data_IF_057711248791
#
_entry.id   IF_057711248791
#
_cell.length_a   1.000
_cell.length_b   1.000
_cell.length_c   1.000
_cell.angle_alpha   90.00
_cell.angle_beta   90.00
_cell.angle_gamma   90.00
#
_symmetry.space_group_name_H-M   'P 1'
#
loop_
_entity.id
_entity.type
_entity.pdbx_description
1 polymer ?
#
# COMPACT_ATOMS: atom_id res chain seq x y z
N UNK A 1 2.59 1.69 10.49
CA UNK A 1 2.93 3.48 10.66
C UNK A 1 1.40 4.05 10.20
N UNK A 2 1.21 4.40 9.22
CA UNK A 2 -0.15 5.35 9.11
C UNK A 2 -1.45 4.57 9.90
N UNK A 3 -1.46 3.70 9.74
CA UNK A 3 -2.76 3.19 10.38
C UNK A 3 -2.92 3.52 11.91
N UNK A 4 -1.66 2.73 12.62
CA UNK A 4 -1.16 3.33 14.19
C UNK A 4 -1.64 4.40 14.59
N UNK A 5 -1.30 5.96 13.95
CA UNK A 5 -1.19 6.70 13.84
C UNK A 5 -2.92 7.65 13.86
N UNK A 6 -4.40 6.75 12.91
CA UNK A 6 -5.26 6.43 12.60
C UNK A 6 -5.88 6.19 14.10
N UNK A 7 -5.11 4.70 14.39
CA UNK A 7 -5.73 4.54 15.92
C UNK A 7 -5.59 5.62 16.60
N UNK A 8 -4.57 5.86 16.83
CA UNK A 8 -4.00 6.90 18.11
C UNK A 8 -5.26 8.76 17.76
N UNK A 9 -5.81 8.25 16.79
CA UNK A 9 -6.23 9.69 16.20
C UNK A 9 -7.92 9.26 16.96
N UNK A 10 -7.89 7.77 16.89
CA UNK A 10 -9.20 7.52 17.73
C UNK A 10 -9.62 7.44 19.17
N UNK A 11 -8.17 7.14 19.27
CA UNK A 11 -8.19 7.28 20.66
C UNK A 11 -8.81 8.69 21.23
N UNK A 12 -7.67 9.47 21.07
CA UNK A 12 -7.79 11.03 21.32
C UNK A 12 -8.91 11.33 21.00
N UNK A 13 -9.84 11.43 20.11
CA UNK A 13 -11.15 11.84 19.71
C UNK A 13 -12.16 11.14 19.98
N UNK A 14 -12.34 9.75 20.81
CA UNK A 14 -13.20 9.27 21.07
C UNK A 14 -14.31 9.30 19.47
N UNK A 15 -15.65 8.40 19.93
CA UNK A 15 -16.54 8.44 18.83
C UNK A 15 -16.94 9.64 18.30
N UNK A 16 -16.85 10.55 18.22
CA UNK A 16 -16.75 12.16 17.67
C UNK A 16 -16.52 12.17 16.07
N UNK A 17 -16.73 13.13 15.59
CA UNK A 17 -17.32 13.18 13.94
C UNK A 17 -15.62 12.86 13.42
N UNK A 18 -14.63 13.35 14.01
CA UNK A 18 -13.51 13.14 13.81
C UNK A 18 -12.95 11.41 13.77
N UNK A 19 -12.87 10.78 14.88
CA UNK A 19 -12.66 9.55 14.93
C UNK A 19 -13.38 8.59 13.97
N UNK A 20 -14.66 8.95 13.84
CA UNK A 20 -15.44 7.68 12.90
C UNK A 20 -14.88 8.04 11.15
N UNK A 21 -14.70 9.07 11.25
CA UNK A 21 -14.05 9.42 9.97
C UNK A 21 -12.36 8.50 9.88
N UNK A 22 -11.68 8.84 11.37
CA UNK A 22 -10.22 8.14 11.02
C UNK A 22 -10.82 6.70 11.24
N UNK A 23 -11.41 5.51 11.43
CA UNK A 23 -11.61 4.39 11.17
C UNK A 23 -11.89 4.38 9.61
N UNK A 24 -13.11 5.16 9.69
CA UNK A 24 -12.90 4.55 8.22
C UNK A 24 -12.15 5.22 7.12
N UNK A 25 -11.08 6.29 7.41
CA UNK A 25 -9.80 6.45 6.63
C UNK A 25 -8.96 5.14 6.82
N UNK A 26 -8.66 4.71 7.97
CA UNK A 26 -7.95 3.35 8.23
C UNK A 26 -8.35 2.08 7.10
N UNK A 27 -9.12 2.07 7.15
CA UNK A 27 -10.01 0.31 6.46
C UNK A 27 -9.97 0.80 5.49
N UNK A 28 -10.35 1.90 4.60
CA UNK A 28 -9.81 2.26 3.01
C UNK A 28 -8.66 2.56 2.63
N UNK A 29 -7.79 2.79 3.70
CA UNK A 29 -6.20 2.83 3.34
C UNK A 29 -5.72 0.81 3.72
N UNK A 30 -6.13 0.71 4.14
CA UNK A 30 -5.94 -0.70 4.08
C UNK A 30 -5.95 -1.48 2.76
N UNK A 31 -7.03 -1.10 2.53
CA UNK A 31 -7.38 -2.01 0.67
C UNK A 31 -7.04 -1.60 -0.27
N UNK A 32 -6.93 0.03 0.22
CA UNK A 32 -6.22 0.70 -1.27
C UNK A 32 -4.65 0.37 -1.43
N UNK A 33 -4.01 0.23 -0.28
CA UNK A 33 -2.74 0.16 -0.17
C UNK A 33 -1.80 -0.88 -0.99
N UNK A 34 -2.89 -2.21 -0.56
CA UNK A 34 -2.28 -3.44 -0.80
C UNK A 34 -2.13 -3.47 -2.96
N UNK A 35 -3.32 -3.12 -3.21
CA UNK A 35 -3.61 -2.62 -4.74
C UNK A 35 -2.80 -1.56 -5.43
N UNK A 36 -2.91 -0.45 -4.88
CA UNK A 36 -2.15 0.30 -5.43
C UNK A 36 -0.25 -0.34 -5.38
N UNK A 37 -0.02 -0.83 -4.56
CA UNK A 37 1.65 -1.46 -4.15
C UNK A 37 1.51 -2.45 -5.96
N UNK A 38 0.66 -3.43 -5.76
CA UNK A 38 0.81 -4.07 -6.67
C UNK A 38 0.35 -3.80 -8.51
N UNK A 39 -0.07 -2.71 -8.42
CA UNK A 39 -0.37 -2.30 -9.75
C UNK A 39 1.11 -1.23 -9.71
N UNK A 40 1.26 -0.57 -8.96
CA UNK A 40 2.44 0.23 -8.69
C UNK A 40 3.87 -0.72 -9.34
N UNK A 41 3.72 -2.08 -8.74
CA UNK A 41 5.07 -3.01 -9.19
C UNK A 41 5.00 -3.37 -10.67
N UNK A 42 3.61 -3.99 -11.06
CA UNK A 42 3.20 -4.28 -12.57
C UNK A 42 3.72 -3.38 -13.45
N UNK A 43 3.04 -2.09 -13.09
CA UNK A 43 3.42 -0.99 -14.17
C UNK A 43 4.98 -0.79 -14.07
N UNK A 44 6.06 -0.86 -13.19
CA UNK A 44 6.83 -0.62 -13.02
C UNK A 44 7.88 -1.96 -13.92
N UNK A 45 7.62 -2.89 -13.95
CA UNK A 45 8.06 -3.95 -14.53
C UNK A 45 7.27 -3.84 -15.84
N UNK A 46 6.47 -3.57 -16.55
CA UNK A 46 5.79 -3.44 -17.61
C UNK A 46 6.80 -2.07 -18.71
N UNK A 47 7.00 -0.75 -17.62
CA UNK A 47 7.69 0.34 -18.17
C UNK A 47 9.58 -0.10 -18.48
N UNK A 48 9.63 -1.62 -17.84
CA UNK A 48 10.98 -1.74 -18.00
C UNK A 48 12.13 -1.56 -17.28
N UNK A 49 11.46 -1.12 -15.77
CA UNK A 49 12.59 -0.70 -14.87
C UNK A 49 13.08 -2.39 -14.23
N UNK A 50 14.37 -2.19 -14.27
CA UNK A 50 15.04 -3.26 -13.74
C UNK A 50 15.32 -3.73 -12.29
N UNK A 51 14.99 -4.62 -12.36
CA UNK A 51 15.30 -5.22 -11.01
C UNK A 51 16.91 -5.04 -9.88
N UNK A 52 16.82 -4.78 -8.93
CA UNK A 52 18.44 -4.89 -8.36
C UNK A 52 19.16 -5.29 -8.46
N UNK A 53 20.33 -5.51 -9.27
CA UNK A 53 21.78 -6.33 -9.82
C UNK A 53 21.64 -7.40 -8.70
N UNK A 54 21.22 -7.22 -7.60
CA UNK A 54 21.11 -8.63 -6.22
C UNK A 54 20.52 -9.48 -6.52
N UNK A 55 19.23 -9.24 -7.58
CA UNK A 55 17.81 -9.77 -6.77
C UNK A 55 18.47 -11.16 -7.68
N UNK A 56 17.74 -11.82 -7.24
CA UNK A 56 18.21 -13.77 -7.46
C UNK A 56 17.08 -14.55 -8.35
N UNK A 57 15.51 -13.54 -8.39
CA UNK A 57 14.47 -13.84 -9.59
C UNK A 57 14.01 -12.56 -10.10
N UNK A 58 14.21 -12.39 -11.05
CA UNK A 58 13.35 -12.04 -11.95
C UNK A 58 12.33 -13.00 -12.73
N UNK A 59 11.47 -13.62 -12.38
CA UNK A 59 10.21 -14.02 -12.95
C UNK A 59 9.25 -12.99 -14.12
N UNK A 60 9.15 -12.33 -14.07
CA UNK A 60 8.61 -11.21 -15.08
C UNK A 60 9.34 -11.03 -16.23
N UNK A 61 10.63 -10.97 -16.03
CA UNK A 61 11.62 -10.96 -17.35
C UNK A 61 11.26 -11.80 -17.79
N UNK A 62 11.23 -13.01 -17.18
CA UNK A 62 11.49 -14.39 -18.09
C UNK A 62 9.88 -14.76 -18.60
N UNK A 63 8.95 -14.37 -17.89
CA UNK A 63 7.69 -14.66 -18.69
C UNK A 63 7.03 -13.93 -19.89
N UNK A 64 7.73 -12.84 -20.24
CA UNK A 64 7.90 -12.07 -21.62
C UNK A 64 8.55 -12.66 -22.73
N UNK A 65 9.17 -13.86 -22.49
CA UNK A 65 9.28 -14.80 -23.78
C UNK A 65 8.79 -16.19 -23.58
#
# INVERSE_FOLDING_TARGET
GTCSILLGTFILKGLGTTGVKAILAAIFLLLTSPVAAHALARGAHKSGVKLWPKSVADKYEQDRN
#
